data_IF_028620717845
#
_entry.id   IF_028620717845
#
_cell.length_a   1.000
_cell.length_b   1.000
_cell.length_c   1.000
_cell.angle_alpha   90.00
_cell.angle_beta   90.00
_cell.angle_gamma   90.00
#
_symmetry.space_group_name_H-M   'P 1'
#
loop_
_entity.id
_entity.type
_entity.pdbx_description
1 polymer ?
#
# COMPACT_ATOMS: atom_id res chain seq x y z
N UNK A 1 4.32 19.93 -12.38
CA UNK A 1 4.50 18.58 -12.96
C UNK A 1 4.88 17.21 -12.01
N UNK A 2 4.60 16.12 -12.63
CA UNK A 2 4.64 15.34 -11.82
C UNK A 2 4.92 14.12 -12.54
N UNK A 3 5.63 12.91 -11.76
CA UNK A 3 6.49 11.45 -11.99
C UNK A 3 5.28 10.79 -11.61
N UNK A 4 5.32 9.59 -12.27
CA UNK A 4 4.37 8.54 -12.37
C UNK A 4 5.86 7.58 -11.80
N UNK A 5 5.72 6.56 -10.95
CA UNK A 5 7.30 6.00 -10.61
C UNK A 5 6.34 4.33 -10.13
N UNK A 6 6.10 3.83 -11.22
CA UNK A 6 5.70 1.74 -11.64
C UNK A 6 6.83 0.96 -11.57
N UNK A 7 8.23 1.12 -11.17
CA UNK A 7 9.39 0.38 -11.44
C UNK A 7 8.90 -0.95 -10.78
N UNK A 8 9.77 -1.76 -10.70
CA UNK A 8 9.49 -2.64 -9.89
C UNK A 8 9.72 -2.08 -8.10
N UNK A 9 8.72 -2.91 -7.15
CA UNK A 9 8.68 -2.49 -5.71
C UNK A 9 10.31 -2.31 -5.21
N UNK A 10 11.03 -3.00 -5.26
CA UNK A 10 12.34 -2.96 -4.55
C UNK A 10 13.03 -1.66 -4.93
N UNK A 11 12.53 -0.95 -6.45
CA UNK A 11 13.35 0.16 -6.93
C UNK A 11 12.80 1.30 -6.87
N UNK A 12 11.31 1.66 -5.85
CA UNK A 12 10.77 2.40 -6.09
C UNK A 12 11.50 3.76 -5.69
N UNK A 13 12.26 3.32 -4.83
CA UNK A 13 12.73 4.43 -3.53
C UNK A 13 13.99 5.63 -4.17
N UNK A 14 14.88 5.25 -5.04
CA UNK A 14 15.46 5.87 -5.87
C UNK A 14 15.28 7.11 -6.67
N UNK A 15 14.26 6.31 -7.66
CA UNK A 15 13.53 7.39 -8.70
C UNK A 15 12.43 8.13 -7.86
N UNK A 16 11.68 8.06 -6.79
CA UNK A 16 10.90 8.80 -6.38
C UNK A 16 11.77 10.00 -5.32
N UNK A 17 13.17 9.83 -5.07
CA UNK A 17 13.65 9.93 -4.38
C UNK A 17 14.43 11.45 -4.99
N UNK A 18 14.54 11.10 -6.61
CA UNK A 18 15.23 12.11 -7.39
C UNK A 18 14.07 12.75 -8.45
N UNK A 19 13.19 11.99 -8.29
CA UNK A 19 12.04 13.01 -9.11
C UNK A 19 11.75 14.26 -8.08
N UNK A 20 11.67 13.99 -6.63
CA UNK A 20 11.37 15.30 -5.71
C UNK A 20 12.33 15.59 -5.95
N UNK A 21 13.27 15.68 -5.88
CA UNK A 21 15.03 16.84 -5.77
C UNK A 21 14.85 17.79 -6.97
N UNK A 22 14.08 16.95 -8.00
CA UNK A 22 13.99 17.62 -9.64
C UNK A 22 13.16 18.61 -9.62
N UNK A 23 11.99 18.59 -8.37
CA UNK A 23 10.81 19.38 -8.53
C UNK A 23 9.79 18.96 -9.31
N UNK A 24 9.80 17.59 -9.56
CA UNK A 24 8.45 17.14 -8.99
C UNK A 24 7.01 16.22 -8.68
N UNK A 25 6.20 16.84 -8.30
CA UNK A 25 5.15 16.00 -7.40
C UNK A 25 5.60 14.09 -7.89
N UNK A 26 5.18 13.17 -7.05
CA UNK A 26 5.28 12.33 -7.08
C UNK A 26 3.72 11.01 -7.11
N UNK A 27 3.56 10.50 -7.84
CA UNK A 27 2.60 9.64 -7.76
C UNK A 27 3.61 8.24 -7.59
N UNK A 28 3.28 7.26 -7.29
CA UNK A 28 4.67 5.98 -6.59
C UNK A 28 3.82 4.99 -6.96
N UNK A 29 3.33 3.86 -7.14
CA UNK A 29 2.70 2.61 -7.23
C UNK A 29 3.24 1.82 -5.58
N UNK A 30 2.09 1.49 -5.52
CA UNK A 30 2.59 0.75 -4.17
C UNK A 30 3.39 -0.77 -4.11
N UNK A 31 3.80 -1.70 -2.94
CA UNK A 31 4.26 -0.39 -1.64
C UNK A 31 5.04 0.30 -1.97
N UNK A 32 4.80 1.58 -0.99
CA UNK A 32 5.84 2.26 -1.26
C UNK A 32 7.24 2.21 -0.88
N UNK A 33 7.59 1.18 -0.10
CA UNK A 33 9.04 0.55 -0.11
C UNK A 33 8.41 -0.85 0.52
N UNK A 34 9.82 -1.61 0.41
CA UNK A 34 9.85 -3.07 1.21
C UNK A 34 10.47 -2.62 2.07
N UNK A 35 10.83 -1.87 3.17
CA UNK A 35 11.77 -1.15 4.25
C UNK A 35 11.18 -0.29 4.73
N UNK A 36 11.10 0.23 6.00
CA UNK A 36 10.86 1.01 6.80
C UNK A 36 11.39 1.92 6.77
N UNK A 37 12.84 2.24 6.57
CA UNK A 37 13.92 3.35 6.49
C UNK A 37 13.60 3.90 5.29
N UNK A 38 13.56 3.10 4.07
CA UNK A 38 13.06 3.58 2.98
C UNK A 38 11.78 4.66 2.95
N UNK A 39 10.95 4.36 3.69
CA UNK A 39 9.32 4.80 3.72
C UNK A 39 9.58 6.15 4.44
N UNK A 40 10.41 6.11 5.61
CA UNK A 40 10.56 6.89 6.22
C UNK A 40 11.77 8.19 5.76
N UNK A 41 12.56 7.84 4.44
CA UNK A 41 13.54 8.56 3.59
C UNK A 41 12.55 9.15 2.54
N UNK A 42 11.55 8.40 2.16
CA UNK A 42 10.69 8.66 0.99
C UNK A 42 9.98 9.90 1.78
N UNK A 43 9.12 9.80 2.51
CA UNK A 43 8.49 10.88 3.20
C UNK A 43 9.17 12.14 4.31
N UNK A 44 9.97 12.36 4.79
CA UNK A 44 11.43 12.90 4.34
C UNK A 44 11.49 13.96 3.55
N UNK A 45 11.74 13.24 2.16
CA UNK A 45 12.33 13.87 1.39
C UNK A 45 11.35 14.69 0.56
N UNK A 46 10.07 14.41 0.90
CA UNK A 46 8.66 14.88 -0.02
C UNK A 46 8.43 16.04 0.99
N UNK A 47 9.00 16.41 2.51
CA UNK A 47 8.77 17.22 3.34
C UNK A 47 10.07 18.45 3.24
N UNK A 48 10.81 17.74 3.04
CA UNK A 48 12.15 19.00 2.56
C UNK A 48 11.93 19.40 1.42
N UNK A 49 11.59 18.74 0.03
CA UNK A 49 11.61 19.70 -1.03
C UNK A 49 10.16 20.15 -1.27
N UNK A 50 9.39 19.86 -0.41
CA UNK A 50 7.68 20.55 -0.56
C UNK A 50 7.08 20.44 -1.35
N UNK A 51 7.41 18.48 -2.24
CA UNK A 51 6.90 18.30 -3.08
C UNK A 51 5.63 17.10 -2.80
N UNK A 52 4.66 16.67 -3.50
CA UNK A 52 3.53 16.38 -2.77
C UNK A 52 4.25 14.54 -3.06
N UNK A 53 3.76 13.99 -2.49
CA UNK A 53 4.17 12.09 -2.60
C UNK A 53 2.67 11.42 -2.17
N UNK A 54 2.37 11.06 -3.11
CA UNK A 54 1.28 10.31 -3.15
C UNK A 54 1.15 8.64 -3.54
N UNK A 55 0.74 7.92 -2.69
CA UNK A 55 1.11 6.32 -2.80
C UNK A 55 -0.41 6.08 -3.76
N UNK A 56 -0.47 5.00 -5.04
CA UNK A 56 -1.29 4.15 -5.23
C UNK A 56 -2.43 3.37 -4.85
N UNK A 57 -2.35 3.89 -3.89
CA UNK A 57 -3.69 3.49 -2.69
C UNK A 57 -5.30 3.29 -3.98
N UNK A 58 -5.07 2.77 -4.95
CA UNK A 58 -6.24 2.70 -6.13
C UNK A 58 -7.69 2.34 -5.32
N UNK A 59 -7.64 1.54 -4.45
CA UNK A 59 -8.96 0.68 -4.05
C UNK A 59 -10.18 2.30 -3.32
N UNK A 60 -9.14 2.55 -2.58
CA UNK A 60 -9.98 4.62 -2.57
C UNK A 60 -11.10 4.86 -3.12
N UNK A 61 -10.54 4.62 -4.77
CA UNK A 61 -11.17 5.50 -5.48
C UNK A 61 -12.42 4.62 -6.55
N UNK A 62 -12.68 3.24 -6.06
CA UNK A 62 -13.27 2.31 -7.05
C UNK A 62 -14.60 2.19 -6.03
N UNK A 63 -16.04 2.71 -6.92
CA UNK A 63 -17.53 2.88 -6.48
C UNK A 63 -17.22 1.95 -5.20
N UNK A 64 -17.19 0.38 -5.21
CA UNK A 64 -17.35 -0.38 -4.17
C UNK A 64 -17.15 0.49 -2.60
N UNK A 65 -15.13 0.86 -2.35
CA UNK A 65 -14.50 0.61 -1.57
C UNK A 65 -15.38 2.45 -0.93
N UNK A 66 -15.23 3.29 -1.93
CA UNK A 66 -15.71 4.62 -1.53
C UNK A 66 -17.93 4.60 -1.34
N UNK A 67 -17.75 3.82 -1.62
CA UNK A 67 -19.57 3.49 -1.01
C UNK A 67 -19.79 3.07 0.18
N UNK A 68 -18.45 2.06 0.36
CA UNK A 68 -18.07 1.35 2.48
C UNK A 68 -18.19 2.32 2.95
N UNK A 69 -17.01 3.89 2.56
CA UNK A 69 -16.29 4.60 3.03
C UNK A 69 -17.68 5.94 3.74
N UNK A 70 -18.32 6.27 2.78
CA UNK A 70 -19.61 6.71 2.53
C UNK A 70 -20.43 6.73 3.86
N UNK A 71 -20.56 5.64 3.64
CA UNK A 71 -21.53 4.86 4.30
C UNK A 71 -21.33 4.87 5.99
N UNK A 72 -19.62 4.28 5.79
CA UNK A 72 -19.49 4.74 7.62
C UNK A 72 -19.32 5.95 8.25
N UNK A 73 -18.91 7.38 7.24
CA UNK A 73 -18.51 8.37 7.85
C UNK A 73 -19.83 8.78 7.52
N UNK A 74 -21.41 8.33 7.08
CA UNK A 74 -22.16 8.74 7.05
C UNK A 74 -23.30 8.63 8.52
N UNK A 75 -22.21 7.91 9.39
CA UNK A 75 -23.33 7.75 10.67
C UNK A 75 -24.25 6.38 10.53
N UNK A 76 -24.97 6.16 9.59
CA UNK A 76 -26.10 5.47 9.16
C UNK A 76 -25.82 3.62 9.86
N UNK A 77 -24.41 3.32 9.83
CA UNK A 77 -24.24 2.00 10.48
C UNK A 77 -23.98 2.49 12.23
N UNK A 78 -24.54 3.02 12.70
CA UNK A 78 -23.71 3.85 14.42
C UNK A 78 -22.20 3.68 14.56
N UNK A 79 -21.82 2.74 15.62
CA UNK A 79 -20.60 2.91 15.72
C UNK A 79 -20.09 1.07 15.60
N UNK A 80 -19.09 1.44 14.83
CA UNK A 80 -18.28 0.34 13.87
C UNK A 80 -17.93 -0.67 15.18
N UNK A 81 -17.92 -1.64 15.17
CA UNK A 81 -17.52 -2.65 16.29
C UNK A 81 -16.49 -3.41 15.40
N UNK A 82 -16.88 -3.93 14.52
CA UNK A 82 -15.68 -5.18 13.80
C UNK A 82 -15.55 -4.94 12.32
N UNK A 83 -14.44 -5.07 11.43
CA UNK A 83 -14.49 -5.28 10.49
C UNK A 83 -13.83 -6.28 10.11
N UNK A 84 -14.22 -6.95 9.23
CA UNK A 84 -13.40 -8.00 8.27
C UNK A 84 -13.03 -8.12 7.03
N UNK A 85 -11.85 -8.24 6.57
CA UNK A 85 -11.44 -8.01 5.10
C UNK A 85 -10.81 -9.38 5.03
N UNK A 86 -10.95 -9.70 3.49
CA UNK A 86 -10.48 -11.20 2.59
C UNK A 86 -10.26 -10.76 1.22
N UNK A 87 -8.51 -10.92 1.37
CA UNK A 87 -7.91 -10.71 0.33
C UNK A 87 -7.70 -12.47 -0.68
N UNK A 88 -8.16 -12.59 -1.66
CA UNK A 88 -8.11 -13.71 -2.26
C UNK A 88 -7.68 -13.93 -3.51
N UNK A 89 -6.63 -14.39 -3.61
CA UNK A 89 -5.09 -14.77 -4.66
C UNK A 89 -5.45 -15.87 -5.37
N UNK A 90 -6.52 -15.24 -6.40
CA UNK A 90 -6.47 -16.62 -7.50
C UNK A 90 -5.08 -17.78 -7.84
N UNK A 91 -5.47 -18.83 -7.79
CA UNK A 91 -4.16 -19.66 -8.13
C UNK A 91 -3.47 -19.71 -8.88
N UNK A 92 -3.66 -18.73 -10.16
CA UNK A 92 -3.17 -18.75 -11.53
C UNK A 92 -2.32 -17.53 -11.18
N UNK A 93 -2.83 -16.38 -10.76
CA UNK A 93 -1.86 -15.31 -9.87
C UNK A 93 -0.62 -15.70 -9.21
N UNK A 94 -1.05 -16.27 -8.66
CA UNK A 94 -0.22 -16.75 -6.75
C UNK A 94 0.76 -17.67 -8.07
N UNK A 95 0.78 -18.43 -8.64
CA UNK A 95 1.52 -19.06 -9.62
C UNK A 95 1.99 -18.16 -10.60
N UNK A 96 1.78 -17.48 -11.18
CA UNK A 96 2.26 -16.03 -12.33
C UNK A 96 3.48 -15.48 -11.28
N UNK A 97 3.17 -14.86 -10.26
CA UNK A 97 3.61 -13.80 -9.93
C UNK A 97 4.35 -14.09 -8.49
N UNK A 98 3.98 -14.93 -7.66
CA UNK A 98 4.55 -15.07 -6.29
C UNK A 98 5.23 -16.73 -6.59
N UNK A 99 5.46 -17.29 -7.61
CA UNK A 99 6.26 -18.80 -8.29
C UNK A 99 7.29 -18.41 -8.89
N UNK A 100 6.73 -18.04 -10.05
CA UNK A 100 7.12 -17.56 -11.04
C UNK A 100 7.99 -16.49 -12.22
N UNK A 101 7.10 -15.28 -11.36
CA UNK A 101 7.75 -14.52 -11.40
C UNK A 101 8.38 -13.08 -10.62
N UNK A 102 8.21 -11.91 -10.87
CA UNK A 102 9.07 -10.80 -10.22
C UNK A 102 8.94 -11.21 -8.61
N UNK A 103 7.35 -11.55 -7.89
CA UNK A 103 7.50 -11.39 -6.62
C UNK A 103 8.01 -12.89 -6.10
N UNK A 104 8.60 -13.84 -6.47
CA UNK A 104 8.90 -15.07 -6.23
C UNK A 104 9.66 -15.54 -4.78
N UNK A 105 10.58 -13.97 -4.36
CA UNK A 105 11.35 -14.12 -3.76
C UNK A 105 11.68 -12.82 -3.06
N UNK A 106 11.16 -12.95 -1.43
CA UNK A 106 11.14 -11.99 -0.54
C UNK A 106 12.58 -11.27 0.04
N UNK A 107 13.76 -12.01 -0.60
CA UNK A 107 14.90 -11.31 -0.02
C UNK A 107 15.01 -9.97 -1.46
N UNK A 108 14.13 -10.48 -2.52
CA UNK A 108 14.62 -9.31 -3.51
C UNK A 108 13.21 -8.62 -4.10
N UNK A 109 12.03 -8.81 -3.52
CA UNK A 109 10.99 -7.91 -3.53
C UNK A 109 9.64 -8.00 -2.70
N UNK A 110 9.20 -7.46 -2.77
CA UNK A 110 7.89 -7.49 -1.10
C UNK A 110 7.30 -8.97 -1.13
N UNK A 111 6.97 -9.42 -0.02
CA UNK A 111 6.63 -10.44 0.03
C UNK A 111 4.96 -10.28 -0.25
N UNK A 112 4.23 -11.31 -0.10
CA UNK A 112 2.94 -11.68 -0.89
C UNK A 112 2.19 -10.93 0.38
N UNK A 113 2.06 -11.09 1.12
CA UNK A 113 1.52 -10.08 2.37
C UNK A 113 1.50 -8.59 2.21
N UNK A 114 2.95 -7.92 1.90
CA UNK A 114 3.16 -6.61 1.89
C UNK A 114 2.51 -5.94 0.58
N UNK A 115 2.70 -6.97 -0.98
CA UNK A 115 2.17 -6.51 -1.91
C UNK A 115 0.90 -6.76 -2.53
N UNK A 116 0.00 -7.34 -1.29
CA UNK A 116 -1.47 -7.52 -1.34
C UNK A 116 -1.61 -6.79 -0.45
N UNK A 117 -1.63 -7.02 0.99
CA UNK A 117 -2.64 -6.30 2.22
C UNK A 117 -1.97 -4.45 2.50
N UNK A 118 -0.96 -4.54 1.78
CA UNK A 118 -1.04 -3.04 1.63
C UNK A 118 -2.16 -1.97 1.35
N UNK A 119 -2.91 -2.53 0.67
CA UNK A 119 -4.48 -1.92 0.51
C UNK A 119 -5.29 -2.00 1.65
N UNK A 120 -5.44 -3.44 1.97
CA UNK A 120 -6.04 -3.65 3.31
C UNK A 120 -5.97 -2.95 4.40
N UNK A 121 -4.57 -2.66 4.47
CA UNK A 121 -4.13 -2.07 5.94
C UNK A 121 -4.41 -0.26 5.82
N UNK A 122 -4.50 -0.09 4.12
CA UNK A 122 -4.96 1.67 3.96
C UNK A 122 -6.25 1.91 3.91
N UNK A 123 -6.99 0.99 3.59
CA UNK A 123 -8.60 0.87 3.65
C UNK A 123 -9.04 0.97 4.90
N UNK A 124 -8.63 -0.03 5.87
CA UNK A 124 -9.10 -0.06 6.89
C UNK A 124 -8.79 1.37 7.96
N UNK A 125 -7.45 1.80 7.52
CA UNK A 125 -7.02 3.16 8.65
C UNK A 125 -8.08 4.44 7.66
N UNK A 126 -8.07 4.39 6.51
CA UNK A 126 -9.20 5.43 5.48
C UNK A 126 -10.16 5.26 5.96
N UNK A 127 -11.08 3.89 6.58
CA UNK A 127 -12.89 3.83 6.47
C UNK A 127 -12.73 4.39 8.26
N UNK A 128 -11.75 4.01 8.90
CA UNK A 128 -12.06 4.24 10.84
C UNK A 128 -11.66 5.25 11.12
N UNK A 129 -10.38 5.64 10.80
CA UNK A 129 -9.46 6.65 11.05
C UNK A 129 -9.11 6.80 12.33
N UNK A 130 -8.97 5.28 13.11
CA UNK A 130 -8.40 5.26 13.96
C UNK A 130 -6.85 4.32 14.09
N UNK A 131 -5.90 4.84 14.86
CA UNK A 131 -4.10 4.36 14.80
C UNK A 131 -4.09 2.70 15.46
N UNK A 132 -3.64 1.79 15.40
CA UNK A 132 -4.02 0.21 15.77
C UNK A 132 -3.21 0.42 17.10
N UNK A 133 -4.05 -0.03 18.20
CA UNK A 133 -3.30 0.00 19.50
C UNK A 133 -2.46 -1.47 19.42
N UNK A 134 -2.91 -2.50 18.85
CA UNK A 134 -2.02 -3.77 19.16
C UNK A 134 -2.51 -4.48 17.92
N UNK A 135 -1.47 -4.97 17.41
CA UNK A 135 -1.55 -5.75 16.05
C UNK A 135 -1.10 -7.47 16.02
N UNK A 136 -1.51 -8.61 15.72
CA UNK A 136 -0.94 -9.70 16.12
C UNK A 136 -1.49 -10.37 14.50
N UNK A 137 0.07 -11.37 14.32
CA UNK A 137 -0.43 -12.08 12.85
C UNK A 137 0.19 -13.23 13.33
N UNK A 138 -0.63 -14.34 12.35
CA UNK A 138 -0.18 -15.44 12.27
C UNK A 138 -0.30 -16.47 10.82
N UNK A 139 1.38 -16.60 10.48
CA UNK A 139 1.31 -17.13 9.12
C UNK A 139 1.34 -18.59 9.28
N UNK A 140 0.55 -19.51 8.37
CA UNK A 140 0.35 -20.96 8.32
C UNK A 140 0.77 -21.51 7.09
N UNK A 141 2.33 -21.87 7.55
CA UNK A 141 2.75 -22.70 6.36
C UNK A 141 2.53 -23.81 6.49
N UNK A 142 1.74 -24.39 5.42
CA UNK A 142 1.61 -25.73 4.88
C UNK A 142 3.09 -26.43 4.37
N UNK A 143 4.28 -26.48 5.19
CA UNK A 143 5.19 -27.55 4.69
C UNK A 143 5.06 -28.56 5.59
#
# INVERSE_FOLDING_TARGET
DAAIITTQDNMHTQPALLAMEQGYDVLLEKPMANKLDECVQLVNKSQETGKHLQICHVLRYTDFYSTIYETIQSGKLGKVINIECKENVSYFHYSHSYIRGNWRNSEISSPMILAKCCHDLDLLYWMVGVVPKKVFTMIFSNL
#
